data_IF_540737031821
#
_entry.id   IF_540737031821
#
_cell.length_a   1.000
_cell.length_b   1.000
_cell.length_c   1.000
_cell.angle_alpha   90.00
_cell.angle_beta   90.00
_cell.angle_gamma   90.00
#
_symmetry.space_group_name_H-M   'P 1'
#
loop_
_entity.id
_entity.type
_entity.pdbx_description
1 polymer ?
2 non-polymer ?
3 non-polymer ?
4 water ?
#
# COMPACT_ATOMS: atom_id res chain seq x y z
N UNK A 15 -22.94 -25.49 -3.75
CA UNK A 15 -21.91 -24.50 -4.08
C UNK A 15 -20.59 -25.16 -4.44
N UNK A 16 -19.84 -24.55 -5.35
CA UNK A 16 -18.54 -25.09 -5.71
C UNK A 16 -17.54 -24.93 -4.56
N UNK A 17 -16.70 -25.93 -4.40
CA UNK A 17 -15.74 -25.98 -3.30
C UNK A 17 -14.33 -25.88 -3.86
N UNK A 18 -13.46 -25.21 -3.10
CA UNK A 18 -12.04 -25.12 -3.43
C UNK A 18 -11.25 -25.45 -2.19
N UNK A 19 -10.35 -26.45 -2.31
CA UNK A 19 -9.48 -26.92 -1.23
C UNK A 19 -10.27 -27.12 0.07
N UNK A 20 -11.43 -27.77 -0.05
CA UNK A 20 -12.26 -28.08 1.08
C UNK A 20 -13.23 -26.99 1.52
N UNK A 21 -13.04 -25.75 1.07
CA UNK A 21 -13.85 -24.62 1.51
C UNK A 21 -14.94 -24.29 0.50
N UNK A 22 -16.01 -23.65 1.00
CA UNK A 22 -17.04 -23.13 0.12
C UNK A 22 -16.51 -21.90 -0.61
N UNK A 23 -16.69 -21.86 -1.93
CA UNK A 23 -16.29 -20.70 -2.76
C UNK A 23 -17.46 -20.42 -3.71
N UNK A 24 -18.44 -19.70 -3.20
CA UNK A 24 -19.80 -19.73 -3.71
C UNK A 24 -20.11 -18.55 -4.63
N UNK A 25 -19.71 -18.64 -5.89
CA UNK A 25 -19.70 -17.45 -6.75
C UNK A 25 -20.56 -17.63 -7.98
N UNK A 26 -21.18 -18.79 -8.17
CA UNK A 26 -21.83 -19.07 -9.43
C UNK A 26 -23.25 -18.56 -9.46
N UNK A 27 -23.91 -18.76 -10.62
CA UNK A 27 -23.42 -19.40 -11.85
C UNK A 27 -22.59 -18.50 -12.81
N UNK A 28 -22.51 -17.20 -12.54
CA UNK A 28 -21.81 -16.31 -13.45
C UNK A 28 -20.33 -16.67 -13.55
N UNK A 29 -19.71 -17.05 -12.42
CA UNK A 29 -18.28 -17.31 -12.37
C UNK A 29 -18.06 -18.80 -12.19
N UNK A 30 -17.40 -19.42 -13.17
CA UNK A 30 -17.16 -20.86 -13.25
C UNK A 30 -15.68 -21.16 -13.49
N UNK A 31 -15.34 -22.46 -13.54
CA UNK A 31 -13.98 -22.92 -13.87
C UNK A 31 -12.93 -22.29 -12.95
N UNK A 32 -13.11 -22.52 -11.64
CA UNK A 32 -12.30 -21.88 -10.60
C UNK A 32 -10.92 -22.53 -10.48
N UNK A 33 -9.91 -21.70 -10.20
CA UNK A 33 -8.55 -22.14 -9.88
C UNK A 33 -8.02 -21.35 -8.70
N UNK A 34 -7.51 -22.04 -7.69
CA UNK A 34 -6.86 -21.35 -6.57
C UNK A 34 -5.64 -20.57 -7.06
N UNK A 35 -5.52 -19.30 -6.68
CA UNK A 35 -4.38 -18.48 -7.10
C UNK A 35 -3.63 -17.83 -5.94
N UNK A 36 -4.03 -18.01 -4.70
CA UNK A 36 -3.33 -17.40 -3.58
C UNK A 36 -4.25 -17.14 -2.40
N UNK A 37 -3.69 -16.50 -1.36
CA UNK A 37 -4.44 -16.24 -0.14
C UNK A 37 -4.58 -14.74 0.16
N UNK A 38 -5.83 -14.32 0.44
CA UNK A 38 -6.12 -12.97 0.92
C UNK A 38 -6.01 -12.89 2.44
N UNK A 39 -6.49 -11.76 3.00
CA UNK A 39 -6.41 -11.57 4.45
C UNK A 39 -7.52 -12.30 5.22
N UNK A 40 -8.70 -12.42 4.62
CA UNK A 40 -9.85 -13.05 5.28
C UNK A 40 -10.40 -14.19 4.44
N UNK A 41 -9.55 -14.77 3.59
CA UNK A 41 -9.98 -15.83 2.71
C UNK A 41 -9.00 -16.02 1.57
N UNK A 42 -9.35 -16.98 0.71
CA UNK A 42 -8.51 -17.31 -0.42
C UNK A 42 -8.91 -16.50 -1.65
N UNK A 43 -8.01 -16.51 -2.64
CA UNK A 43 -8.22 -15.84 -3.90
C UNK A 43 -8.20 -16.89 -4.98
N UNK A 44 -9.14 -16.82 -5.91
CA UNK A 44 -9.25 -17.76 -7.01
C UNK A 44 -9.38 -16.99 -8.31
N UNK A 45 -8.96 -17.61 -9.42
CA UNK A 45 -9.38 -17.11 -10.72
C UNK A 45 -10.63 -17.86 -11.15
N UNK A 46 -11.33 -17.31 -12.14
CA UNK A 46 -12.64 -17.82 -12.50
C UNK A 46 -12.99 -17.28 -13.87
N UNK A 47 -13.77 -18.05 -14.63
CA UNK A 47 -14.29 -17.50 -15.87
C UNK A 47 -15.60 -16.76 -15.62
N UNK A 48 -15.66 -15.52 -16.11
CA UNK A 48 -16.82 -14.65 -16.08
C UNK A 48 -17.65 -14.89 -17.35
N UNK A 49 -18.77 -15.60 -17.20
CA UNK A 49 -19.59 -15.99 -18.35
C UNK A 49 -20.31 -14.84 -19.03
N UNK A 50 -20.48 -13.71 -18.36
CA UNK A 50 -21.05 -12.52 -19.00
C UNK A 50 -20.00 -11.79 -19.83
N UNK A 51 -18.91 -11.40 -19.18
CA UNK A 51 -17.92 -10.59 -19.86
C UNK A 51 -16.95 -11.42 -20.68
N UNK A 52 -16.99 -12.75 -20.54
CA UNK A 52 -16.23 -13.71 -21.35
C UNK A 52 -14.72 -13.51 -21.23
N UNK A 53 -14.28 -13.23 -20.00
CA UNK A 53 -12.87 -13.11 -19.63
C UNK A 53 -12.70 -13.80 -18.27
N UNK A 54 -11.47 -14.21 -17.95
CA UNK A 54 -11.20 -14.69 -16.61
C UNK A 54 -10.91 -13.50 -15.69
N UNK A 55 -11.20 -13.68 -14.40
CA UNK A 55 -11.17 -12.63 -13.38
C UNK A 55 -10.56 -13.21 -12.11
N UNK A 56 -10.19 -12.32 -11.18
CA UNK A 56 -9.76 -12.66 -9.84
C UNK A 56 -10.89 -12.45 -8.84
N UNK A 57 -11.05 -13.38 -7.88
CA UNK A 57 -12.10 -13.26 -6.87
C UNK A 57 -11.50 -13.52 -5.49
N UNK A 58 -11.68 -12.56 -4.60
CA UNK A 58 -11.25 -12.62 -3.20
C UNK A 58 -12.44 -12.94 -2.28
N UNK A 59 -12.35 -14.01 -1.49
CA UNK A 59 -13.36 -14.33 -0.46
C UNK A 59 -13.01 -13.68 0.88
N UNK A 60 -13.99 -13.06 1.50
CA UNK A 60 -13.84 -12.30 2.74
C UNK A 60 -14.86 -12.85 3.71
N UNK A 61 -14.42 -13.20 4.95
CA UNK A 61 -15.32 -13.65 6.01
C UNK A 61 -15.05 -12.83 7.26
N UNK A 62 -15.64 -11.63 7.37
CA UNK A 62 -15.21 -10.67 8.41
C UNK A 62 -16.15 -10.48 9.60
N UNK A 63 -17.33 -11.10 9.62
CA UNK A 63 -18.43 -10.51 10.41
C UNK A 63 -18.38 -10.77 11.91
N UNK A 64 -17.50 -11.65 12.35
CA UNK A 64 -17.33 -11.94 13.76
C UNK A 64 -16.48 -10.92 14.49
N UNK A 65 -15.69 -10.10 13.77
CA UNK A 65 -14.74 -9.19 14.42
C UNK A 65 -14.89 -7.76 13.93
N UNK A 66 -15.04 -6.84 14.89
CA UNK A 66 -15.25 -5.44 14.56
C UNK A 66 -14.12 -4.92 13.68
N UNK A 67 -12.89 -5.39 13.91
CA UNK A 67 -11.75 -4.87 13.15
C UNK A 67 -11.70 -5.44 11.74
N UNK A 68 -12.17 -6.68 11.55
CA UNK A 68 -12.22 -7.22 10.20
C UNK A 68 -13.27 -6.48 9.40
N UNK A 69 -14.43 -6.26 10.02
CA UNK A 69 -15.49 -5.50 9.39
C UNK A 69 -15.02 -4.11 9.03
N UNK A 70 -14.18 -3.53 9.88
CA UNK A 70 -13.69 -2.18 9.60
C UNK A 70 -12.84 -2.17 8.33
N UNK A 71 -11.85 -3.07 8.25
CA UNK A 71 -10.95 -3.15 7.10
C UNK A 71 -11.75 -3.37 5.83
N UNK A 72 -12.78 -4.23 5.91
CA UNK A 72 -13.56 -4.60 4.72
C UNK A 72 -14.40 -3.43 4.25
N UNK A 73 -15.07 -2.77 5.18
CA UNK A 73 -15.89 -1.62 4.82
C UNK A 73 -15.02 -0.50 4.25
N UNK A 74 -13.90 -0.16 4.94
CA UNK A 74 -13.00 0.86 4.46
C UNK A 74 -12.61 0.63 3.01
N UNK A 75 -12.18 -0.60 2.68
CA UNK A 75 -11.71 -0.84 1.31
C UNK A 75 -12.86 -0.73 0.32
N UNK A 76 -14.03 -1.32 0.65
CA UNK A 76 -15.15 -1.24 -0.30
C UNK A 76 -15.53 0.20 -0.53
N UNK A 77 -15.59 1.02 0.54
CA UNK A 77 -16.02 2.39 0.35
C UNK A 77 -15.03 3.17 -0.52
N UNK A 78 -13.73 2.98 -0.30
CA UNK A 78 -12.72 3.70 -1.09
C UNK A 78 -12.76 3.25 -2.55
N UNK A 79 -12.71 1.93 -2.77
CA UNK A 79 -12.63 1.43 -4.16
C UNK A 79 -13.87 1.68 -4.99
N UNK A 80 -15.06 1.74 -4.38
CA UNK A 80 -16.23 2.08 -5.20
C UNK A 80 -16.26 3.56 -5.58
N UNK A 81 -15.50 4.41 -4.90
CA UNK A 81 -15.44 5.78 -5.38
C UNK A 81 -14.27 6.04 -6.33
N UNK A 82 -13.19 5.33 -6.17
CA UNK A 82 -11.99 5.57 -6.99
C UNK A 82 -12.19 5.00 -8.38
N UNK A 83 -11.64 5.68 -9.38
CA UNK A 83 -11.52 5.13 -10.72
C UNK A 83 -10.19 5.59 -11.30
N UNK A 84 -9.24 4.69 -11.52
CA UNK A 84 -7.93 5.10 -12.01
C UNK A 84 -7.22 3.92 -12.65
N UNK A 85 -6.49 4.18 -13.75
CA UNK A 85 -5.84 3.09 -14.50
C UNK A 85 -4.84 2.30 -13.66
N UNK A 86 -4.22 2.94 -12.64
CA UNK A 86 -3.19 2.30 -11.85
C UNK A 86 -3.68 1.90 -10.46
N UNK A 87 -5.00 1.73 -10.30
CA UNK A 87 -5.60 1.22 -9.09
C UNK A 87 -6.55 0.10 -9.47
N UNK A 88 -6.45 -1.05 -8.80
CA UNK A 88 -7.33 -2.13 -9.28
C UNK A 88 -8.71 -1.86 -8.73
N UNK A 89 -9.70 -1.90 -9.60
CA UNK A 89 -11.06 -1.59 -9.19
C UNK A 89 -11.86 -2.81 -8.76
N UNK A 90 -13.07 -2.55 -8.31
CA UNK A 90 -14.03 -3.61 -7.98
C UNK A 90 -14.99 -3.75 -9.15
N UNK A 91 -15.00 -4.93 -9.77
CA UNK A 91 -15.89 -5.20 -10.90
C UNK A 91 -17.29 -5.66 -10.47
N UNK A 92 -17.35 -6.38 -9.35
CA UNK A 92 -18.57 -7.05 -8.92
C UNK A 92 -18.36 -7.39 -7.45
N UNK A 93 -19.44 -7.45 -6.70
CA UNK A 93 -19.41 -7.96 -5.33
C UNK A 93 -20.54 -8.96 -5.20
N UNK A 94 -20.22 -10.15 -4.66
CA UNK A 94 -21.17 -11.26 -4.50
C UNK A 94 -21.42 -11.50 -3.01
N UNK A 95 -22.71 -11.57 -2.62
CA UNK A 95 -23.09 -11.99 -1.27
C UNK A 95 -24.56 -12.38 -1.30
N UNK A 96 -24.98 -13.03 -0.22
CA UNK A 96 -26.38 -13.46 -0.05
C UNK A 96 -27.38 -12.30 -0.15
N UNK A 97 -28.64 -12.58 -0.45
CA UNK A 97 -29.61 -11.50 -0.63
C UNK A 97 -30.05 -10.81 0.64
N UNK A 98 -29.82 -11.41 1.81
CA UNK A 98 -30.30 -10.88 3.07
C UNK A 98 -29.17 -10.82 4.07
N UNK A 99 -29.26 -9.90 5.05
CA UNK A 99 -28.22 -9.82 6.07
C UNK A 99 -28.11 -11.13 6.84
N UNK A 100 -29.26 -11.76 7.13
CA UNK A 100 -29.26 -13.00 7.88
C UNK A 100 -28.45 -14.07 7.20
N UNK A 101 -28.59 -14.19 5.87
CA UNK A 101 -27.94 -15.27 5.16
C UNK A 101 -26.51 -14.94 4.77
N UNK A 102 -26.07 -13.69 4.96
CA UNK A 102 -24.75 -13.22 4.52
C UNK A 102 -23.68 -13.60 5.53
N UNK A 103 -22.78 -14.51 5.13
CA UNK A 103 -21.66 -14.92 5.97
C UNK A 103 -20.33 -14.57 5.34
N UNK A 104 -20.29 -14.54 4.02
CA UNK A 104 -19.08 -14.22 3.27
C UNK A 104 -19.42 -13.18 2.22
N UNK A 105 -18.39 -12.46 1.78
CA UNK A 105 -18.49 -11.48 0.69
C UNK A 105 -17.41 -11.83 -0.30
N UNK A 106 -17.72 -11.81 -1.59
CA UNK A 106 -16.67 -12.03 -2.61
C UNK A 106 -16.47 -10.78 -3.45
N UNK A 107 -15.22 -10.33 -3.60
CA UNK A 107 -14.91 -9.18 -4.44
C UNK A 107 -14.24 -9.64 -5.73
N UNK A 108 -14.81 -9.23 -6.88
CA UNK A 108 -14.32 -9.64 -8.20
C UNK A 108 -13.53 -8.48 -8.77
N UNK A 109 -12.32 -8.79 -9.29
CA UNK A 109 -11.37 -7.79 -9.81
C UNK A 109 -10.71 -8.35 -11.07
N UNK A 110 -10.03 -7.47 -11.83
CA UNK A 110 -9.32 -7.89 -13.03
C UNK A 110 -8.30 -8.96 -12.66
N UNK A 111 -8.17 -9.96 -13.53
CA UNK A 111 -7.12 -10.95 -13.34
C UNK A 111 -5.81 -10.43 -13.93
N UNK A 112 -4.81 -10.26 -13.09
CA UNK A 112 -3.49 -9.80 -13.50
C UNK A 112 -2.62 -11.03 -13.75
N UNK A 113 -1.40 -10.82 -14.26
CA UNK A 113 -0.42 -11.91 -14.49
C UNK A 113 0.42 -12.25 -13.26
N UNK A 114 0.91 -11.26 -12.51
CA UNK A 114 1.83 -11.50 -11.42
C UNK A 114 1.79 -10.27 -10.53
N UNK A 115 2.66 -10.25 -9.55
CA UNK A 115 2.88 -9.04 -8.73
C UNK A 115 4.39 -8.79 -8.60
N UNK A 116 4.75 -7.61 -8.06
CA UNK A 116 6.16 -7.24 -8.08
C UNK A 116 6.96 -8.07 -7.06
N UNK A 117 6.32 -8.57 -6.00
CA UNK A 117 7.02 -9.44 -5.05
C UNK A 117 7.47 -10.72 -5.77
N UNK A 118 6.56 -11.33 -6.51
CA UNK A 118 6.87 -12.56 -7.24
C UNK A 118 7.90 -12.30 -8.33
N UNK A 119 7.72 -11.19 -9.05
CA UNK A 119 8.64 -10.85 -10.12
C UNK A 119 10.06 -10.66 -9.58
N UNK A 120 10.21 -9.92 -8.49
CA UNK A 120 11.58 -9.64 -8.00
C UNK A 120 12.26 -10.89 -7.42
N UNK A 121 11.50 -11.94 -7.10
CA UNK A 121 12.11 -13.18 -6.61
C UNK A 121 12.99 -13.84 -7.67
N UNK A 122 12.68 -13.67 -8.96
CA UNK A 122 13.48 -14.34 -9.97
C UNK A 122 13.89 -13.50 -11.18
N UNK A 123 13.39 -12.28 -11.35
CA UNK A 123 13.62 -11.52 -12.56
C UNK A 123 14.40 -10.24 -12.27
N UNK A 124 15.53 -10.08 -12.96
CA UNK A 124 16.23 -8.79 -13.00
C UNK A 124 15.43 -7.79 -13.86
N UNK A 125 15.18 -6.59 -13.34
CA UNK A 125 14.51 -5.56 -14.13
C UNK A 125 15.50 -4.73 -14.92
N UNK A 126 15.17 -4.44 -16.18
CA UNK A 126 15.92 -3.43 -16.91
C UNK A 126 15.64 -2.05 -16.31
N UNK A 127 16.58 -1.09 -16.51
CA UNK A 127 16.28 0.27 -16.08
C UNK A 127 15.00 0.79 -16.73
N UNK A 128 14.68 0.41 -17.99
CA UNK A 128 13.42 0.87 -18.57
C UNK A 128 12.22 0.33 -17.80
N UNK A 129 12.29 -0.89 -17.30
CA UNK A 129 11.17 -1.42 -16.54
C UNK A 129 11.06 -0.74 -15.19
N UNK A 130 12.21 -0.45 -14.58
CA UNK A 130 12.19 0.22 -13.27
C UNK A 130 11.52 1.57 -13.40
N UNK A 131 11.96 2.35 -14.38
CA UNK A 131 11.39 3.67 -14.65
C UNK A 131 9.87 3.59 -14.89
N UNK A 132 9.42 2.68 -15.76
CA UNK A 132 7.99 2.62 -16.06
C UNK A 132 7.17 2.14 -14.86
N UNK A 133 7.69 1.16 -14.10
CA UNK A 133 6.99 0.72 -12.87
C UNK A 133 6.88 1.87 -11.88
N UNK A 134 7.99 2.58 -11.65
CA UNK A 134 7.97 3.67 -10.67
C UNK A 134 7.02 4.77 -11.11
N UNK A 135 7.04 5.11 -12.41
CA UNK A 135 6.10 6.10 -12.91
C UNK A 135 4.66 5.71 -12.57
N UNK A 136 4.28 4.44 -12.88
CA UNK A 136 2.89 4.03 -12.66
C UNK A 136 2.52 4.00 -11.19
N UNK A 137 3.46 3.61 -10.32
CA UNK A 137 3.19 3.64 -8.87
C UNK A 137 2.87 5.07 -8.44
N UNK A 138 3.72 6.04 -8.85
CA UNK A 138 3.53 7.45 -8.45
C UNK A 138 2.29 8.06 -9.10
N UNK A 139 1.95 7.62 -10.32
CA UNK A 139 0.76 8.15 -10.97
C UNK A 139 -0.49 7.71 -10.20
N UNK A 140 -0.55 6.43 -9.82
CA UNK A 140 -1.68 5.98 -8.97
C UNK A 140 -1.68 6.67 -7.61
N UNK A 141 -0.50 6.77 -7.00
CA UNK A 141 -0.41 7.42 -5.69
C UNK A 141 -0.83 8.90 -5.77
N UNK A 142 -0.54 9.61 -6.88
CA UNK A 142 -0.98 11.00 -6.99
C UNK A 142 -2.50 11.07 -6.84
N UNK A 143 -3.21 10.14 -7.49
CA UNK A 143 -4.67 10.12 -7.42
C UNK A 143 -5.14 9.82 -5.98
N UNK A 144 -4.53 8.80 -5.34
CA UNK A 144 -4.90 8.44 -3.98
C UNK A 144 -4.71 9.63 -3.04
N UNK A 145 -3.53 10.26 -3.07
CA UNK A 145 -3.28 11.40 -2.17
C UNK A 145 -4.17 12.60 -2.53
N UNK A 146 -4.52 12.76 -3.79
CA UNK A 146 -5.41 13.88 -4.15
C UNK A 146 -6.80 13.70 -3.56
N UNK A 147 -7.15 12.46 -3.22
CA UNK A 147 -8.41 12.19 -2.55
C UNK A 147 -8.30 12.32 -1.05
N UNK A 148 -7.16 12.79 -0.54
CA UNK A 148 -6.93 12.93 0.90
C UNK A 148 -6.87 11.58 1.59
N UNK A 149 -6.48 10.54 0.85
CA UNK A 149 -6.38 9.17 1.36
C UNK A 149 -4.91 8.75 1.38
N UNK A 150 -4.54 7.95 2.39
CA UNK A 150 -3.21 7.33 2.54
C UNK A 150 -3.38 5.83 2.35
N UNK A 151 -2.53 5.21 1.52
CA UNK A 151 -2.64 3.77 1.34
C UNK A 151 -2.18 3.01 2.59
N UNK A 152 -1.00 3.39 3.09
CA UNK A 152 -0.43 2.93 4.35
C UNK A 152 0.07 1.50 4.33
N UNK A 153 0.09 0.81 3.18
CA UNK A 153 0.71 -0.52 3.17
C UNK A 153 1.28 -0.80 1.79
N UNK A 154 1.94 0.18 1.19
CA UNK A 154 2.55 -0.05 -0.14
C UNK A 154 3.78 -0.95 0.01
N UNK A 155 3.88 -1.97 -0.84
CA UNK A 155 4.97 -2.95 -0.84
C UNK A 155 4.85 -3.78 -2.12
N UNK A 156 5.88 -4.53 -2.49
CA UNK A 156 5.84 -5.20 -3.80
C UNK A 156 4.64 -6.10 -4.01
N UNK A 157 4.22 -6.84 -2.97
CA UNK A 157 3.12 -7.82 -3.16
C UNK A 157 1.75 -7.11 -3.36
N UNK A 158 1.69 -5.78 -3.17
CA UNK A 158 0.47 -5.01 -3.44
C UNK A 158 0.51 -4.27 -4.76
N UNK A 159 1.49 -4.61 -5.62
CA UNK A 159 1.63 -4.00 -6.95
C UNK A 159 1.45 -5.13 -7.95
N UNK A 160 0.32 -5.14 -8.63
CA UNK A 160 0.01 -6.18 -9.61
C UNK A 160 0.40 -5.71 -11.03
N UNK A 161 0.81 -6.69 -11.88
CA UNK A 161 1.27 -6.44 -13.23
C UNK A 161 0.54 -7.38 -14.17
N UNK A 162 0.16 -6.84 -15.35
CA UNK A 162 -0.36 -7.73 -16.39
C UNK A 162 0.77 -8.12 -17.35
N UNK A 163 0.39 -8.80 -18.49
CA UNK A 163 1.44 -9.42 -19.32
C UNK A 163 2.23 -8.37 -20.08
N UNK A 164 1.71 -7.13 -20.15
CA UNK A 164 2.39 -6.04 -20.83
C UNK A 164 2.88 -5.02 -19.84
N UNK A 165 3.02 -5.43 -18.58
CA UNK A 165 3.66 -4.60 -17.54
C UNK A 165 2.91 -3.34 -17.15
N UNK A 166 1.60 -3.33 -17.40
CA UNK A 166 0.76 -2.29 -16.80
C UNK A 166 0.60 -2.66 -15.31
N UNK A 167 0.65 -1.65 -14.43
CA UNK A 167 0.76 -1.83 -12.98
C UNK A 167 -0.48 -1.26 -12.30
N UNK A 168 -1.00 -2.01 -11.32
CA UNK A 168 -2.17 -1.55 -10.54
C UNK A 168 -1.93 -1.79 -9.05
N UNK A 169 -2.33 -0.81 -8.23
CA UNK A 169 -2.14 -0.87 -6.77
C UNK A 169 -3.31 -1.62 -6.16
N UNK A 170 -3.01 -2.62 -5.32
CA UNK A 170 -3.97 -3.47 -4.63
C UNK A 170 -4.03 -3.12 -3.14
N UNK A 171 -5.16 -3.48 -2.56
CA UNK A 171 -5.47 -3.53 -1.12
C UNK A 171 -5.57 -2.21 -0.38
N UNK A 172 -6.77 -1.72 -0.15
CA UNK A 172 -6.95 -0.51 0.63
C UNK A 172 -7.49 -0.80 2.03
N UNK A 173 -7.26 -2.01 2.52
CA UNK A 173 -7.76 -2.39 3.84
C UNK A 173 -7.11 -1.67 5.00
N UNK A 174 -5.88 -1.15 4.83
CA UNK A 174 -5.23 -0.36 5.88
C UNK A 174 -5.26 1.15 5.63
N UNK A 175 -5.95 1.60 4.59
CA UNK A 175 -5.99 3.01 4.21
C UNK A 175 -6.71 3.84 5.26
N UNK A 176 -6.38 5.13 5.29
CA UNK A 176 -7.03 6.10 6.17
C UNK A 176 -7.10 7.46 5.48
N UNK A 177 -8.04 8.30 5.91
CA UNK A 177 -8.06 9.70 5.50
C UNK A 177 -6.93 10.43 6.20
N UNK A 178 -6.19 11.24 5.45
CA UNK A 178 -5.02 11.93 6.03
C UNK A 178 -5.43 12.85 7.18
N UNK A 179 -4.57 12.91 8.20
CA UNK A 179 -4.85 13.73 9.39
C UNK A 179 -3.56 14.31 9.96
N UNK A 180 -2.90 15.20 9.23
CA UNK A 180 -1.57 15.67 9.67
C UNK A 180 -1.58 16.41 10.99
N UNK A 181 -2.69 17.08 11.34
CA UNK A 181 -2.70 17.83 12.61
C UNK A 181 -2.80 16.93 13.82
N UNK A 182 -3.11 15.66 13.65
CA UNK A 182 -3.18 14.70 14.74
C UNK A 182 -2.21 13.53 14.55
N UNK A 183 -1.05 13.79 13.94
CA UNK A 183 -0.08 12.75 13.62
C UNK A 183 0.89 12.42 14.75
N UNK A 184 0.98 13.26 15.78
CA UNK A 184 2.07 13.10 16.76
C UNK A 184 1.70 12.07 17.83
N UNK A 185 2.70 11.33 18.28
CA UNK A 185 2.53 10.32 19.31
C UNK A 185 3.90 10.09 19.97
N UNK A 186 3.89 9.19 20.95
CA UNK A 186 5.08 8.84 21.71
C UNK A 186 5.99 7.84 21.03
N UNK A 187 7.12 7.63 21.67
CA UNK A 187 8.19 6.78 21.16
C UNK A 187 7.80 5.29 21.29
N UNK A 188 8.10 4.51 20.25
CA UNK A 188 7.88 3.06 20.24
C UNK A 188 6.39 2.68 20.35
N UNK A 189 5.54 3.53 19.73
CA UNK A 189 4.11 3.28 19.55
C UNK A 189 3.90 2.19 18.52
N UNK A 190 3.08 1.22 18.89
CA UNK A 190 2.71 0.07 18.09
C UNK A 190 2.14 0.52 16.74
N UNK A 191 2.42 -0.26 15.68
CA UNK A 191 2.03 0.12 14.32
C UNK A 191 1.60 -1.12 13.55
N UNK A 192 0.74 -0.92 12.55
CA UNK A 192 0.08 -2.01 11.81
C UNK A 192 0.82 -2.44 10.53
N UNK A 193 1.27 -1.49 9.70
CA UNK A 193 1.66 -1.76 8.31
C UNK A 193 2.99 -2.52 8.18
N UNK A 194 3.47 -2.85 6.95
CA UNK A 194 4.51 -3.90 6.93
C UNK A 194 5.92 -3.40 7.27
N UNK A 195 6.62 -4.15 8.13
CA UNK A 195 7.83 -3.65 8.78
C UNK A 195 8.85 -3.07 7.81
N UNK A 196 9.25 -3.82 6.78
CA UNK A 196 10.36 -3.42 5.91
C UNK A 196 10.10 -2.09 5.19
N UNK A 197 8.85 -1.66 5.08
CA UNK A 197 8.42 -0.51 4.30
C UNK A 197 7.96 0.65 5.19
N UNK A 198 8.21 0.56 6.53
CA UNK A 198 7.83 1.58 7.52
C UNK A 198 8.85 2.71 7.62
N UNK A 199 8.38 3.95 7.56
CA UNK A 199 9.21 5.14 7.67
C UNK A 199 9.80 5.25 9.09
N UNK A 200 10.97 5.86 9.23
CA UNK A 200 11.59 5.92 10.55
C UNK A 200 10.71 6.61 11.60
N UNK A 201 9.96 7.64 11.19
CA UNK A 201 9.19 8.36 12.19
C UNK A 201 8.09 7.49 12.83
N UNK A 202 7.68 6.39 12.19
CA UNK A 202 6.66 5.52 12.83
C UNK A 202 7.15 5.03 14.20
N UNK A 203 8.44 4.74 14.31
CA UNK A 203 9.05 4.22 15.52
C UNK A 203 9.40 5.35 16.49
N UNK A 204 9.35 6.61 16.04
CA UNK A 204 9.77 7.75 16.85
C UNK A 204 8.61 8.57 17.39
N UNK A 205 7.74 9.08 16.49
CA UNK A 205 6.74 10.07 16.94
C UNK A 205 5.54 10.22 16.01
N UNK A 206 5.22 9.25 15.14
CA UNK A 206 4.20 9.42 14.11
C UNK A 206 3.21 8.28 14.14
N UNK A 207 1.91 8.61 13.99
CA UNK A 207 0.84 7.64 13.80
C UNK A 207 0.64 7.24 12.34
N UNK A 208 1.45 7.76 11.41
CA UNK A 208 1.25 7.37 10.03
C UNK A 208 0.04 7.99 9.39
N UNK A 209 -0.28 9.22 9.76
CA UNK A 209 -1.45 9.95 9.26
C UNK A 209 -1.09 11.06 8.27
N UNK A 210 0.14 11.06 7.73
CA UNK A 210 0.48 12.02 6.68
C UNK A 210 0.99 11.31 5.41
N UNK A 211 0.89 12.04 4.31
CA UNK A 211 1.20 11.47 2.98
C UNK A 211 2.65 11.02 2.89
N UNK A 212 3.56 11.65 3.66
CA UNK A 212 4.95 11.25 3.61
C UNK A 212 5.18 9.80 4.00
N UNK A 213 4.24 9.16 4.71
CA UNK A 213 4.42 7.74 5.04
C UNK A 213 4.42 6.89 3.77
N UNK A 214 3.62 7.27 2.81
CA UNK A 214 3.52 6.45 1.58
C UNK A 214 4.75 6.67 0.71
N UNK A 215 5.26 7.92 0.68
CA UNK A 215 6.43 8.19 -0.14
C UNK A 215 7.62 7.37 0.35
N UNK A 216 7.79 7.22 1.68
CA UNK A 216 8.88 6.37 2.18
C UNK A 216 8.75 4.94 1.61
N UNK A 217 7.53 4.39 1.66
CA UNK A 217 7.34 3.05 1.18
C UNK A 217 7.73 2.93 -0.31
N UNK A 218 7.33 3.89 -1.14
CA UNK A 218 7.70 3.87 -2.57
C UNK A 218 9.23 3.92 -2.71
N UNK A 219 9.91 4.71 -1.86
CA UNK A 219 11.36 4.73 -1.94
C UNK A 219 11.96 3.36 -1.63
N UNK A 220 11.40 2.66 -0.63
CA UNK A 220 11.86 1.30 -0.33
C UNK A 220 11.64 0.37 -1.52
N UNK A 221 10.50 0.53 -2.21
CA UNK A 221 10.19 -0.30 -3.38
C UNK A 221 11.18 -0.01 -4.52
N UNK A 222 11.46 1.26 -4.77
CA UNK A 222 12.46 1.61 -5.80
C UNK A 222 13.81 0.96 -5.50
N UNK A 223 14.30 1.07 -4.25
CA UNK A 223 15.57 0.41 -3.91
C UNK A 223 15.52 -1.07 -4.21
N UNK A 224 14.41 -1.72 -3.85
CA UNK A 224 14.25 -3.15 -4.04
C UNK A 224 14.19 -3.50 -5.54
N UNK A 225 13.59 -2.63 -6.35
CA UNK A 225 13.72 -2.87 -7.81
C UNK A 225 15.14 -2.74 -8.34
N UNK A 226 15.96 -1.92 -7.70
CA UNK A 226 17.33 -1.77 -8.19
C UNK A 226 18.20 -2.98 -7.89
N UNK A 227 17.91 -3.71 -6.81
CA UNK A 227 18.80 -4.78 -6.44
C UNK A 227 18.18 -6.15 -6.20
N UNK A 228 16.87 -6.30 -6.30
CA UNK A 228 16.12 -7.51 -5.99
C UNK A 228 16.20 -7.94 -4.52
N UNK A 229 16.58 -7.06 -3.59
CA UNK A 229 16.63 -7.40 -2.17
C UNK A 229 16.01 -6.22 -1.41
N UNK A 230 15.25 -6.46 -0.35
CA UNK A 230 14.80 -5.33 0.48
C UNK A 230 15.97 -4.53 1.02
N UNK A 231 15.85 -3.19 0.98
CA UNK A 231 16.92 -2.29 1.45
C UNK A 231 17.05 -2.26 2.98
N UNK A 232 15.93 -2.38 3.71
CA UNK A 232 15.91 -2.30 5.18
C UNK A 232 15.18 -3.52 5.78
N UNK A 233 15.78 -4.72 5.71
CA UNK A 233 15.05 -5.94 6.16
C UNK A 233 15.18 -6.16 7.67
N UNK A 234 14.57 -5.29 8.46
CA UNK A 234 14.62 -5.46 9.91
C UNK A 234 13.98 -6.78 10.31
N UNK A 235 14.60 -7.43 11.30
CA UNK A 235 14.18 -8.77 11.72
C UNK A 235 13.03 -8.74 12.71
N UNK A 236 12.73 -7.57 13.26
CA UNK A 236 11.67 -7.35 14.24
C UNK A 236 11.49 -5.84 14.37
N UNK A 237 10.37 -5.42 15.00
CA UNK A 237 9.98 -4.00 15.13
C UNK A 237 11.15 -3.09 15.41
N UNK A 238 11.92 -3.52 16.40
CA UNK A 238 12.95 -2.69 16.98
C UNK A 238 14.15 -2.61 16.05
N UNK A 239 14.44 -3.70 15.34
CA UNK A 239 15.54 -3.76 14.40
C UNK A 239 15.36 -2.82 13.20
N UNK A 240 14.12 -2.44 12.86
CA UNK A 240 13.88 -1.71 11.61
C UNK A 240 14.59 -0.37 11.61
N UNK A 241 14.58 0.35 12.76
CA UNK A 241 15.29 1.62 12.80
C UNK A 241 16.80 1.44 12.70
N UNK A 242 17.35 0.33 13.24
CA UNK A 242 18.79 0.04 13.08
C UNK A 242 19.16 -0.04 11.59
N UNK A 243 18.34 -0.71 10.81
CA UNK A 243 18.66 -0.81 9.40
C UNK A 243 18.60 0.55 8.71
N UNK A 244 17.58 1.35 9.02
CA UNK A 244 17.43 2.65 8.35
C UNK A 244 18.63 3.53 8.64
N UNK A 245 18.95 3.68 9.92
CA UNK A 245 20.05 4.56 10.30
C UNK A 245 21.39 3.99 9.85
N UNK A 246 21.52 2.68 9.67
CA UNK A 246 22.79 2.13 9.19
C UNK A 246 23.15 2.52 7.76
N UNK A 247 22.14 2.95 6.98
CA UNK A 247 22.36 3.41 5.63
C UNK A 247 22.28 4.93 5.53
N UNK A 248 21.26 5.56 6.15
CA UNK A 248 21.16 7.01 6.07
C UNK A 248 22.22 7.71 6.95
N UNK A 249 22.73 7.04 7.97
CA UNK A 249 23.60 7.68 8.95
C UNK A 249 22.84 8.42 10.00
N UNK A 250 23.60 9.03 10.92
CA UNK A 250 23.01 9.79 12.03
C UNK A 250 22.23 11.00 11.52
N UNK A 251 21.04 11.27 12.08
CA UNK A 251 20.31 12.50 11.73
C UNK A 251 21.05 13.75 12.18
N UNK A 252 20.89 14.79 11.36
CA UNK A 252 21.47 16.10 11.63
C UNK A 252 20.86 16.71 12.89
N UNK A 253 21.56 17.72 13.41
CA UNK A 253 21.00 18.48 14.52
C UNK A 253 19.65 19.06 14.16
N UNK A 254 19.52 19.61 12.95
CA UNK A 254 18.27 20.25 12.57
C UNK A 254 17.15 19.24 12.53
N UNK A 255 17.43 18.05 12.00
CA UNK A 255 16.41 17.04 11.94
C UNK A 255 16.04 16.53 13.33
N UNK A 256 17.05 16.39 14.23
CA UNK A 256 16.74 16.06 15.62
C UNK A 256 15.89 17.14 16.30
N UNK A 257 16.19 18.39 16.06
CA UNK A 257 15.43 19.47 16.74
C UNK A 257 13.96 19.43 16.36
N UNK A 258 13.66 18.86 15.18
CA UNK A 258 12.29 18.75 14.71
C UNK A 258 11.51 17.68 15.50
N UNK A 259 12.22 16.81 16.23
CA UNK A 259 11.62 15.80 17.08
C UNK A 259 11.52 16.34 18.51
N UNK A 260 10.37 16.88 18.89
CA UNK A 260 10.26 17.46 20.23
C UNK A 260 10.07 16.40 21.32
N UNK A 261 9.51 15.24 21.01
CA UNK A 261 9.39 14.19 22.01
C UNK A 261 10.75 13.77 22.57
N UNK A 262 10.90 13.87 23.89
CA UNK A 262 12.20 13.68 24.55
C UNK A 262 12.66 12.23 24.50
N UNK A 263 11.76 11.29 24.72
CA UNK A 263 12.18 9.90 24.65
C UNK A 263 12.73 9.56 23.27
N UNK A 264 12.06 10.02 22.21
CA UNK A 264 12.55 9.70 20.87
C UNK A 264 13.86 10.40 20.59
N UNK A 265 13.93 11.71 20.92
CA UNK A 265 15.15 12.46 20.61
C UNK A 265 16.35 11.91 21.41
N UNK A 266 16.15 11.62 22.72
CA UNK A 266 17.28 11.12 23.49
C UNK A 266 17.69 9.72 23.08
N UNK A 267 16.77 8.90 22.56
CA UNK A 267 17.19 7.63 21.99
C UNK A 267 18.19 7.86 20.86
N UNK A 268 17.83 8.75 19.93
CA UNK A 268 18.76 8.99 18.82
C UNK A 268 20.08 9.61 19.31
N UNK A 269 20.01 10.51 20.30
CA UNK A 269 21.24 11.12 20.79
C UNK A 269 22.17 10.14 21.51
N UNK A 270 21.60 9.04 22.01
CA UNK A 270 22.36 8.02 22.73
C UNK A 270 23.19 7.11 21.80
N UNK A 271 22.95 7.15 20.45
CA UNK A 271 23.60 6.22 19.51
C UNK A 271 24.97 6.76 19.11
N UNK A 272 25.92 5.87 18.89
CA UNK A 272 27.19 6.31 18.31
C UNK A 272 26.97 6.89 16.92
N UNK A 273 27.88 7.77 16.50
CA UNK A 273 27.80 8.33 15.16
C UNK A 273 27.89 7.23 14.09
N UNK A 274 27.01 7.33 13.07
CA UNK A 274 26.98 6.47 11.88
C UNK A 274 27.10 7.36 10.64
N UNK A 275 27.99 6.97 9.71
CA UNK A 275 28.08 7.66 8.43
C UNK A 275 27.05 7.16 7.44
N UNK A 276 26.65 8.07 6.56
CA UNK A 276 25.84 7.74 5.41
C UNK A 276 26.59 6.79 4.47
N UNK A 277 25.86 5.80 3.95
CA UNK A 277 26.39 4.91 2.91
C UNK A 277 25.96 5.48 1.57
N UNK A 278 26.88 5.83 0.68
CA UNK A 278 26.48 6.46 -0.59
C UNK A 278 25.60 5.55 -1.42
N UNK A 279 24.57 6.13 -2.04
CA UNK A 279 23.66 5.28 -2.85
C UNK A 279 24.40 4.58 -3.99
N UNK A 280 25.42 5.23 -4.60
CA UNK A 280 26.05 4.59 -5.75
C UNK A 280 27.04 3.50 -5.32
N UNK A 281 27.37 3.44 -4.05
CA UNK A 281 28.10 2.29 -3.53
C UNK A 281 27.17 1.11 -3.27
N UNK A 282 25.93 1.38 -2.78
CA UNK A 282 24.96 0.32 -2.59
C UNK A 282 24.41 -0.18 -3.90
N UNK A 283 24.34 0.69 -4.92
CA UNK A 283 23.68 0.38 -6.20
C UNK A 283 24.59 0.82 -7.33
N UNK A 284 25.68 0.12 -7.55
CA UNK A 284 26.68 0.63 -8.51
C UNK A 284 26.24 0.55 -9.98
N UNK A 285 25.21 -0.22 -10.33
CA UNK A 285 24.76 -0.27 -11.73
C UNK A 285 23.51 0.59 -11.97
N UNK A 286 23.05 1.34 -10.95
CA UNK A 286 21.84 2.11 -11.10
C UNK A 286 22.06 3.39 -11.89
N UNK A 287 21.00 3.82 -12.56
CA UNK A 287 20.92 5.13 -13.21
C UNK A 287 21.09 6.25 -12.17
N UNK A 288 21.98 7.21 -12.45
CA UNK A 288 22.26 8.22 -11.45
C UNK A 288 21.02 9.08 -11.15
N UNK A 289 20.15 9.29 -12.15
CA UNK A 289 18.92 10.05 -11.88
C UNK A 289 17.98 9.26 -11.01
N UNK A 290 17.96 7.91 -11.16
CA UNK A 290 17.16 7.10 -10.24
C UNK A 290 17.63 7.26 -8.79
N UNK A 291 18.95 7.27 -8.57
CA UNK A 291 19.47 7.38 -7.20
C UNK A 291 19.21 8.74 -6.60
N UNK A 292 19.18 9.79 -7.43
CA UNK A 292 18.87 11.12 -6.90
C UNK A 292 17.44 11.16 -6.42
N UNK A 293 16.53 10.55 -7.17
CA UNK A 293 15.14 10.47 -6.73
C UNK A 293 14.99 9.57 -5.51
N UNK A 294 15.68 8.42 -5.48
CA UNK A 294 15.68 7.54 -4.31
C UNK A 294 16.06 8.31 -3.05
N UNK A 295 17.11 9.13 -3.13
CA UNK A 295 17.58 9.88 -1.98
C UNK A 295 16.49 10.82 -1.47
N UNK A 296 15.77 11.47 -2.39
CA UNK A 296 14.71 12.40 -1.99
C UNK A 296 13.48 11.69 -1.41
N UNK A 297 13.23 10.45 -1.82
CA UNK A 297 12.11 9.69 -1.22
C UNK A 297 12.51 9.12 0.16
N UNK A 298 13.76 8.67 0.32
CA UNK A 298 14.25 8.10 1.56
C UNK A 298 14.94 9.16 2.42
N UNK A 299 14.31 10.32 2.52
CA UNK A 299 14.81 11.37 3.41
C UNK A 299 14.30 11.12 4.82
N UNK A 300 15.21 11.26 5.84
CA UNK A 300 14.82 10.96 7.21
C UNK A 300 13.70 11.88 7.71
N UNK A 301 13.85 13.18 7.52
CA UNK A 301 12.86 14.15 8.04
C UNK A 301 11.63 14.12 7.13
N UNK A 302 10.45 13.76 7.64
CA UNK A 302 9.29 13.63 6.73
C UNK A 302 8.87 14.96 6.16
N UNK A 303 9.17 16.08 6.82
CA UNK A 303 8.83 17.38 6.25
C UNK A 303 9.73 17.77 5.10
N UNK A 304 10.91 17.19 4.99
CA UNK A 304 11.83 17.45 3.87
C UNK A 304 11.67 16.43 2.74
N UNK A 305 10.95 15.35 2.98
CA UNK A 305 10.76 14.28 2.01
C UNK A 305 9.98 14.77 0.80
N UNK A 306 10.35 14.30 -0.39
CA UNK A 306 9.67 14.75 -1.63
C UNK A 306 8.21 14.28 -1.60
N UNK A 307 7.30 15.12 -2.17
CA UNK A 307 5.89 14.76 -2.32
C UNK A 307 5.65 14.12 -3.68
N UNK A 308 4.46 13.49 -3.82
CA UNK A 308 4.21 12.69 -5.01
C UNK A 308 4.29 13.52 -6.30
N UNK A 309 3.73 14.76 -6.31
CA UNK A 309 3.75 15.53 -7.55
C UNK A 309 5.18 15.99 -7.90
N UNK A 310 6.02 16.24 -6.88
CA UNK A 310 7.42 16.56 -7.17
C UNK A 310 8.17 15.37 -7.74
N UNK A 311 7.86 14.17 -7.20
CA UNK A 311 8.49 12.94 -7.68
C UNK A 311 8.19 12.69 -9.16
N UNK A 312 6.92 12.89 -9.56
CA UNK A 312 6.52 12.68 -10.96
C UNK A 312 7.29 13.62 -11.91
N UNK A 313 7.66 14.79 -11.43
CA UNK A 313 8.35 15.82 -12.19
C UNK A 313 9.87 15.67 -12.14
N UNK A 314 10.35 14.64 -11.47
CA UNK A 314 11.81 14.47 -11.35
C UNK A 314 12.41 14.04 -12.70
N UNK A 315 13.63 14.49 -13.05
CA UNK A 315 14.25 14.11 -14.34
C UNK A 315 14.25 12.60 -14.65
N UNK A 316 14.32 11.74 -13.64
CA UNK A 316 14.36 10.31 -13.91
C UNK A 316 13.12 9.89 -14.69
N UNK A 317 11.98 10.55 -14.45
CA UNK A 317 10.69 10.18 -15.06
C UNK A 317 10.32 11.04 -16.28
N UNK A 318 11.27 11.75 -16.87
CA UNK A 318 10.95 12.73 -17.92
C UNK A 318 10.32 12.09 -19.15
N UNK A 319 10.66 10.85 -19.45
CA UNK A 319 10.06 10.20 -20.61
C UNK A 319 8.56 9.98 -20.47
N UNK A 320 8.03 9.96 -19.25
CA UNK A 320 6.62 9.67 -19.01
C UNK A 320 5.82 10.87 -18.49
N UNK A 321 6.47 11.80 -17.79
CA UNK A 321 5.76 12.88 -17.08
C UNK A 321 4.87 13.69 -18.00
N UNK A 322 3.63 13.82 -17.58
CA UNK A 322 2.64 14.58 -18.29
C UNK A 322 1.48 14.89 -17.35
N UNK A 323 1.49 16.07 -16.67
CA UNK A 323 0.52 16.30 -15.57
C UNK A 323 -0.93 16.26 -16.04
N UNK A 324 -1.20 16.63 -17.30
CA UNK A 324 -2.56 16.53 -17.83
C UNK A 324 -3.04 15.10 -18.04
N UNK A 325 -2.13 14.12 -18.08
CA UNK A 325 -2.49 12.69 -18.15
C UNK A 325 -2.24 11.97 -16.82
N UNK A 326 -2.23 12.71 -15.70
CA UNK A 326 -1.99 12.15 -14.38
C UNK A 326 -3.14 12.64 -13.52
N UNK A 327 -4.31 12.03 -13.67
CA UNK A 327 -5.52 12.62 -13.10
C UNK A 327 -5.62 12.58 -11.57
N UNK A 328 -6.49 13.46 -11.06
CA UNK A 328 -6.79 13.54 -9.63
C UNK A 328 -8.25 13.19 -9.39
N UNK A 329 -8.56 12.98 -8.13
CA UNK A 329 -9.87 12.56 -7.70
C UNK A 329 -10.85 13.72 -7.81
N UNK A 330 -12.07 13.40 -8.24
CA UNK A 330 -13.11 14.40 -8.35
C UNK A 330 -13.64 14.78 -6.98
N UNK A 331 -13.65 13.80 -6.07
CA UNK A 331 -14.42 13.85 -4.82
C UNK A 331 -13.54 13.28 -3.71
N UNK A 332 -12.63 14.09 -3.17
CA UNK A 332 -11.84 13.65 -2.01
C UNK A 332 -12.68 13.22 -0.81
N UNK A 333 -12.09 12.35 0.03
CA UNK A 333 -12.76 11.89 1.26
C UNK A 333 -12.55 12.92 2.36
N UNK A 334 -13.65 13.37 2.98
CA UNK A 334 -13.61 14.56 3.85
C UNK A 334 -13.03 14.25 5.22
N UNK A 335 -13.50 13.21 5.90
CA UNK A 335 -12.89 12.76 7.16
C UNK A 335 -12.90 11.25 7.31
N UNK A 340 -14.22 6.05 11.76
CA UNK A 340 -15.44 5.82 12.52
C UNK A 340 -15.52 4.36 13.08
N UNK A 341 -15.40 4.21 14.41
CA UNK A 341 -15.38 2.90 15.07
C UNK A 341 -16.66 2.69 15.91
N UNK A 342 -17.42 1.65 15.53
CA UNK A 342 -18.74 1.31 16.07
C UNK A 342 -18.92 -0.20 15.88
N UNK A 343 -19.97 -0.79 16.45
CA UNK A 343 -19.93 -2.25 16.63
C UNK A 343 -20.21 -2.99 15.34
N UNK A 344 -19.76 -4.24 15.35
CA UNK A 344 -19.83 -5.08 14.17
C UNK A 344 -21.24 -5.22 13.60
N UNK A 345 -22.31 -5.15 14.42
CA UNK A 345 -23.66 -5.35 13.86
C UNK A 345 -24.02 -4.21 12.93
N UNK A 346 -23.73 -2.98 13.35
CA UNK A 346 -23.94 -1.85 12.46
C UNK A 346 -23.01 -1.92 11.26
N UNK A 347 -21.79 -2.45 11.44
CA UNK A 347 -20.82 -2.52 10.33
C UNK A 347 -21.23 -3.58 9.32
N UNK A 348 -21.77 -4.69 9.79
CA UNK A 348 -22.31 -5.69 8.86
C UNK A 348 -23.42 -5.07 8.04
N UNK A 349 -24.27 -4.30 8.72
CA UNK A 349 -25.35 -3.58 8.06
C UNK A 349 -24.78 -2.61 7.02
N UNK A 350 -23.70 -1.91 7.39
CA UNK A 350 -23.09 -0.96 6.48
C UNK A 350 -22.45 -1.67 5.29
N UNK A 351 -21.84 -2.83 5.51
CA UNK A 351 -21.28 -3.59 4.38
C UNK A 351 -22.40 -4.12 3.48
N UNK A 352 -23.50 -4.57 4.08
CA UNK A 352 -24.63 -5.00 3.26
C UNK A 352 -25.13 -3.85 2.37
N UNK A 353 -25.29 -2.67 2.96
CA UNK A 353 -25.80 -1.53 2.20
C UNK A 353 -24.82 -1.08 1.13
N UNK A 354 -23.51 -1.06 1.44
CA UNK A 354 -22.52 -0.59 0.47
C UNK A 354 -22.42 -1.54 -0.71
N UNK A 355 -22.82 -2.81 -0.54
CA UNK A 355 -22.69 -3.79 -1.60
C UNK A 355 -23.98 -4.03 -2.36
N UNK A 356 -25.04 -3.30 -2.01
CA UNK A 356 -26.34 -3.52 -2.61
C UNK A 356 -26.37 -3.27 -4.12
N UNK A 357 -25.50 -2.40 -4.65
CA UNK A 357 -25.63 -1.98 -6.04
C UNK A 357 -25.34 -3.12 -7.00
N UNK A 358 -24.72 -4.19 -6.53
CA UNK A 358 -24.32 -5.27 -7.41
C UNK A 358 -25.34 -6.39 -7.42
N UNK A 359 -26.42 -6.24 -6.69
CA UNK A 359 -27.43 -7.31 -6.73
C UNK A 359 -28.25 -7.25 -8.03
N UNK A 360 -28.65 -8.41 -8.58
CA UNK A 360 -29.55 -8.49 -9.75
C UNK A 360 -30.98 -7.96 -9.48
X LIG B 1 6.35 -6.16 12.94
X LIG B 1 6.46 -6.81 14.24
X LIG B 1 5.18 -5.27 12.89
X LIG B 1 6.19 -7.28 12.01
X LIG B 1 7.56 -5.37 12.67
X LIG C 1 -4.42 2.34 12.72
X LIG C 1 -5.50 3.07 13.40
X LIG C 1 -4.43 0.92 13.11
X LIG C 1 -4.57 2.40 11.27
X LIG C 1 -3.14 2.98 13.02
X LIG D 1 -7.30 -9.78 -5.23
X LIG D 1 -5.96 -9.11 -5.49
X LIG D 1 -5.24 -8.68 -4.21
X LIG D 1 -3.98 -7.82 -4.39
X LIG D 1 -2.80 -8.17 -3.47
X LIG D 1 -1.98 -9.33 -3.96
X LIG D 1 -1.20 -10.21 -2.99
X LIG D 1 -1.35 -11.69 -3.38
X LIG D 1 -2.74 -12.23 -3.06
X LIG D 1 -3.07 -13.56 -3.71
X LIG D 1 -2.90 -13.55 -5.23
X LIG D 1 -1.91 -9.60 -5.16
X LIG D 1 -1.59 -9.94 -1.66
X LIG D 1 -0.36 -12.49 -2.69
X LIG D 1 -3.73 -12.47 -5.85
X LIG D 1 -3.76 -12.44 -7.37
X LIG D 1 -2.45 -14.42 -10.21
X LIG D 1 -5.16 -10.58 -10.21
X LIG D 1 -3.10 -13.44 -8.09
X LIG D 1 -3.12 -13.46 -9.49
X LIG D 1 -3.80 -12.47 -10.18
X LIG D 1 -4.49 -11.49 -9.47
X LIG D 1 -4.49 -11.45 -8.07
X LIG D 1 -5.27 -10.32 -7.48
X LIG D 1 -6.01 -9.65 -8.15
X LIG D 1 -5.07 -10.05 -6.17
#
# INVERSE_FOLDING_TARGET
HHHHHHMAAAAAAGPEMVRGQVFDVGPRYTNLSYIGEGAYGMVCSAYDNLNKVRVAIKKISPFEHQTYCQRTLREIKILLRFRHENIIGINDIIRAPTIEQMKDVYIVQDLMETDLYKLLKTQHLSNDHICYFLYQILRGLKYIHSANVLHRDLKPSNLLLNTTCDLKICDFGLARVADPDHDHTGFLTEYVATRWYRAPEIMLNSKGYTKSIDIWSVGCILAEMLSNRPIFPGKHYLDQLNHILGILGSPSQEDLNCIINLKARNYLLSLPHKNKVPWNRLFPNADSKALDLLDKMLTFNPHKRIEVEQALAHPYLEQYYDPSDEPIAEAPFKFDMELDDLPKEKLKELIFEETARFQPGYRS
SO4 S O1 O2 O3 O4
SO4 S O1 O2 O3 O4
WN2 C1 C2 C3 C4 C5 C6 C7 C8 C9 C10 C11 O1 O2 O3 C12 C13 O4 O5 C14 C15 C16 C17 C18 C19 O6 O7
#
